data_IF_034268844151
#
_entry.id   IF_034268844151
#
_cell.length_a   1.000
_cell.length_b   1.000
_cell.length_c   1.000
_cell.angle_alpha   90.00
_cell.angle_beta   90.00
_cell.angle_gamma   90.00
#
_symmetry.space_group_name_H-M   'P 1'
#
loop_
_entity.id
_entity.type
_entity.pdbx_description
1 polymer ?
#
# COMPACT_ATOMS: atom_id res chain seq x y z
N UNK A 1 37.67 17.53 24.46
CA UNK A 1 36.87 16.99 25.01
C UNK A 1 35.72 17.29 24.55
N UNK A 2 35.02 18.21 24.51
CA UNK A 2 33.85 18.23 23.81
C UNK A 2 33.61 17.48 22.09
N UNK A 3 34.85 17.52 20.75
CA UNK A 3 35.16 17.33 19.77
C UNK A 3 35.30 15.87 19.97
N UNK A 4 35.62 14.84 21.24
CA UNK A 4 35.54 13.74 21.39
C UNK A 4 33.92 12.36 21.51
N UNK A 5 32.93 14.04 21.83
CA UNK A 5 31.44 13.32 21.87
C UNK A 5 31.16 12.96 23.40
N UNK A 6 32.24 13.55 24.33
CA UNK A 6 32.22 13.32 25.87
C UNK A 6 30.80 14.64 26.35
N UNK A 7 29.96 14.31 26.91
CA UNK A 7 28.74 14.74 27.56
C UNK A 7 29.76 16.02 28.28
N UNK A 8 29.33 17.23 27.81
CA UNK A 8 29.94 18.76 28.80
C UNK A 8 28.69 18.99 29.67
N UNK A 9 28.95 19.42 30.73
CA UNK A 9 28.04 19.97 31.86
C UNK A 9 28.20 21.50 31.74
N UNK A 10 27.45 21.92 30.95
CA UNK A 10 26.97 23.17 30.78
C UNK A 10 27.28 23.80 31.89
N UNK A 11 25.83 23.35 32.66
CA UNK A 11 25.58 24.03 33.54
C UNK A 11 26.68 24.10 35.05
N UNK A 12 27.69 23.32 35.03
CA UNK A 12 28.84 23.78 35.87
C UNK A 12 29.64 24.74 35.55
N UNK A 13 29.71 25.38 34.16
CA UNK A 13 30.41 25.94 33.66
C UNK A 13 29.79 27.16 33.45
N UNK A 14 28.38 27.79 33.48
CA UNK A 14 27.55 28.67 33.26
C UNK A 14 25.95 28.83 33.75
N UNK A 15 26.67 28.64 35.62
CA UNK A 15 25.64 28.50 36.02
C UNK A 15 24.09 29.60 36.22
N UNK A 16 24.38 31.15 35.22
CA UNK A 16 23.43 32.08 34.90
C UNK A 16 23.42 32.04 33.63
N UNK A 17 23.08 31.20 33.08
CA UNK A 17 23.49 31.17 31.52
C UNK A 17 21.71 31.37 31.11
N UNK A 18 21.31 31.93 30.16
CA UNK A 18 20.00 31.75 29.37
C UNK A 18 20.38 30.86 28.08
N UNK A 19 19.33 30.24 28.36
CA UNK A 19 18.83 29.39 26.71
C UNK A 19 18.24 30.24 25.83
N UNK A 20 19.27 30.15 24.56
CA UNK A 20 18.10 30.50 23.37
C UNK A 20 17.99 29.53 22.03
N UNK A 21 17.26 30.18 21.56
CA UNK A 21 16.54 29.49 20.54
C UNK A 21 17.71 29.53 19.00
N UNK A 22 18.60 28.39 19.35
CA UNK A 22 19.48 28.14 17.89
C UNK A 22 18.52 28.01 16.68
N UNK A 23 19.51 28.51 15.94
CA UNK A 23 18.76 27.77 14.01
C UNK A 23 19.17 26.40 13.83
N UNK A 24 17.62 25.77 13.76
CA UNK A 24 18.08 24.40 12.96
C UNK A 24 18.59 24.06 12.62
N UNK A 25 19.38 23.12 12.93
CA UNK A 25 20.85 22.52 11.87
C UNK A 25 20.46 22.53 10.28
N UNK A 26 20.89 22.57 9.46
CA UNK A 26 20.29 22.14 8.37
C UNK A 26 20.50 21.00 7.87
N UNK A 27 19.55 19.96 7.50
CA UNK A 27 19.51 18.92 7.07
C UNK A 27 20.18 18.96 5.56
N UNK A 28 20.95 18.06 5.31
CA UNK A 28 21.25 17.70 3.88
C UNK A 28 20.27 16.76 2.98
N UNK A 29 19.57 17.19 2.21
CA UNK A 29 18.59 16.48 1.44
C UNK A 29 18.83 15.46 0.53
N UNK A 30 19.30 14.30 0.80
CA UNK A 30 19.95 13.57 0.27
C UNK A 30 18.59 12.61 -0.22
N UNK A 31 18.60 12.57 -1.87
CA UNK A 31 17.33 11.65 -1.98
C UNK A 31 17.69 9.99 -2.05
N UNK A 32 17.17 9.44 -0.70
CA UNK A 32 17.27 7.82 -0.34
C UNK A 32 16.06 7.42 -0.76
N UNK A 33 15.53 7.50 -2.34
CA UNK A 33 14.35 6.64 -2.86
C UNK A 33 15.11 5.30 -3.60
N UNK A 34 14.01 4.32 -3.13
CA UNK A 34 14.26 2.85 -3.50
C UNK A 34 13.48 3.13 -5.14
N UNK A 35 14.43 3.29 -6.07
CA UNK A 35 13.76 2.95 -7.40
C UNK A 35 14.16 1.34 -8.11
N UNK A 36 13.25 0.94 -8.62
CA UNK A 36 13.19 -0.30 -8.75
C UNK A 36 13.84 -0.72 -10.42
N UNK A 37 14.96 -0.91 -10.76
CA UNK A 37 15.96 -1.28 -11.71
C UNK A 37 15.22 -2.15 -12.93
N UNK A 38 13.90 -2.57 -12.79
CA UNK A 38 13.19 -2.95 -13.23
C UNK A 38 11.57 -2.92 -13.19
N UNK A 39 10.84 -1.98 -13.79
CA UNK A 39 9.39 -1.72 -13.61
C UNK A 39 8.53 -2.77 -13.96
N UNK A 40 8.73 -3.65 -14.03
CA UNK A 40 7.85 -4.90 -14.02
C UNK A 40 8.49 -5.25 -12.54
N UNK A 41 9.31 -5.29 -12.20
CA UNK A 41 9.54 -5.90 -10.39
C UNK A 41 9.21 -4.50 -9.72
N UNK A 42 8.90 -3.32 -10.18
CA UNK A 42 8.48 -1.91 -9.00
C UNK A 42 7.61 -2.11 -8.42
N UNK A 43 6.52 -3.49 -8.55
CA UNK A 43 5.29 -3.93 -7.80
C UNK A 43 5.50 -4.87 -6.73
N UNK A 44 5.94 -4.45 -5.45
CA UNK A 44 6.23 -4.57 -4.38
C UNK A 44 7.16 -6.28 -4.03
N UNK A 45 8.42 -5.79 -4.27
CA UNK A 45 9.07 -7.52 -3.93
C UNK A 45 8.37 -8.32 -3.25
N UNK A 46 8.31 -9.78 -3.61
CA UNK A 46 8.48 -10.97 -3.22
C UNK A 46 6.66 -11.60 -2.11
N UNK A 47 5.81 -11.36 -3.04
CA UNK A 47 4.69 -11.84 -2.74
C UNK A 47 4.48 -12.38 -4.73
N UNK A 48 4.38 -13.64 -4.54
CA UNK A 48 3.85 -14.26 -5.72
C UNK A 48 2.46 -13.93 -6.05
N UNK A 49 2.33 -13.01 -7.00
CA UNK A 49 1.28 -12.81 -7.50
C UNK A 49 0.18 -13.80 -7.50
N UNK A 50 -1.03 -14.38 -6.68
CA UNK A 50 -1.74 -15.66 -6.82
C UNK A 50 -2.88 -15.52 -7.61
N UNK A 51 -3.07 -14.35 -7.30
CA UNK A 51 -4.21 -13.55 -8.71
C UNK A 51 -3.93 -12.72 -9.45
N UNK A 52 -4.20 -12.53 -10.86
CA UNK A 52 -3.64 -11.77 -11.97
C UNK A 52 -4.60 -10.35 -12.03
N UNK A 53 -5.57 -10.65 -11.03
CA UNK A 53 -5.78 -8.99 -10.99
C UNK A 53 -6.44 -8.37 -9.06
N UNK A 54 -5.64 -9.71 -7.98
CA UNK A 54 -5.02 -8.55 -7.31
C UNK A 54 -3.33 -8.92 -6.75
N UNK A 55 -2.27 -9.13 -7.37
CA UNK A 55 -1.43 -9.32 -7.22
C UNK A 55 -0.81 -9.16 -5.64
N UNK A 56 -0.10 -8.35 -5.67
CA UNK A 56 0.57 -8.41 -3.93
C UNK A 56 -0.49 -8.17 -2.63
N UNK A 57 -0.37 -8.96 -1.62
CA UNK A 57 -1.05 -8.77 -0.62
C UNK A 57 -0.21 -8.55 0.16
N UNK A 58 -0.91 -6.94 1.12
CA UNK A 58 -0.26 -6.58 2.49
C UNK A 58 -1.39 -6.43 3.72
N UNK A 59 -0.72 -7.27 4.20
CA UNK A 59 -1.87 -7.22 5.56
C UNK A 59 -1.06 -6.12 6.65
N UNK A 60 -2.04 -5.22 7.20
CA UNK A 60 -1.57 -4.15 8.33
C UNK A 60 -2.40 -4.14 9.31
N UNK A 61 -1.29 -4.53 10.13
CA UNK A 61 -1.52 -4.55 11.32
C UNK A 61 -1.90 -3.70 12.63
N UNK A 62 -3.21 -2.84 11.92
CA UNK A 62 -4.00 -1.87 12.31
C UNK A 62 -4.92 -2.04 13.11
N UNK A 63 -5.68 -1.52 14.45
CA UNK A 63 -6.85 -1.64 14.67
C UNK A 63 -8.09 -0.76 14.04
N UNK A 64 -9.49 -0.88 13.08
CA UNK A 64 -9.21 -1.86 13.05
C UNK A 64 -8.77 -2.73 11.52
N UNK A 65 -8.39 -4.33 11.37
CA UNK A 65 -7.21 -5.08 10.20
C UNK A 65 -7.75 -4.39 9.37
N UNK A 66 -6.72 -4.51 8.75
CA UNK A 66 -6.68 -3.78 7.31
C UNK A 66 -5.87 -4.32 6.74
N UNK A 67 -6.18 -5.23 5.27
CA UNK A 67 -5.80 -5.81 3.85
C UNK A 67 -5.79 -4.90 2.89
N UNK A 68 -4.34 -4.71 2.12
CA UNK A 68 -4.25 -4.44 1.04
C UNK A 68 -3.76 -5.03 -0.41
N UNK A 69 -4.73 -5.20 -1.44
CA UNK A 69 -4.15 -5.37 -2.72
C UNK A 69 -3.58 -3.92 -3.79
N UNK A 70 -2.82 -4.78 -4.42
CA UNK A 70 -1.96 -4.26 -5.48
C UNK A 70 -1.34 -4.56 -6.49
N UNK A 71 -2.52 -3.72 -7.74
CA UNK A 71 -1.44 -4.74 -8.88
C UNK A 71 -2.11 -3.80 -10.04
N UNK A 72 -1.09 -3.69 -11.03
CA UNK A 72 -1.86 -3.02 -12.40
C UNK A 72 -3.02 -3.52 -12.83
N UNK A 73 -3.83 -3.30 -13.58
CA UNK A 73 -4.75 -3.38 -14.26
C UNK A 73 -5.59 -2.55 -15.71
N UNK A 74 -5.25 -3.33 -16.70
CA UNK A 74 -5.01 -3.09 -18.22
C UNK A 74 -5.06 -3.49 -19.12
N UNK A 75 -5.17 -3.22 -20.46
CA UNK A 75 -4.74 -3.84 -21.76
C UNK A 75 -3.46 -4.41 -21.70
N UNK A 76 -2.28 -3.78 -21.31
CA UNK A 76 -1.05 -3.93 -21.49
C UNK A 76 -0.76 -4.91 -20.41
N UNK A 77 -1.25 -5.28 -18.89
CA UNK A 77 -0.68 -6.03 -17.80
C UNK A 77 -2.00 -7.28 -18.65
N UNK A 78 -3.49 -7.11 -18.91
CA UNK A 78 -4.21 -8.43 -19.01
C UNK A 78 -5.07 -7.99 -20.36
N UNK A 79 -4.33 -8.66 -21.10
CA UNK A 79 -4.56 -8.23 -23.03
C UNK A 79 -6.21 -8.86 -23.06
N UNK A 80 -6.68 -9.89 -22.47
CA UNK A 80 -8.29 -9.96 -22.94
C UNK A 80 -9.00 -9.12 -22.40
N UNK A 81 -8.58 -7.85 -21.52
CA UNK A 81 -9.45 -7.04 -21.18
C UNK A 81 -9.55 -6.19 -22.84
N UNK A 82 -9.08 -6.43 -23.47
CA UNK A 82 -9.37 -5.55 -24.77
C UNK A 82 -10.79 -6.08 -25.45
N UNK A 83 -10.86 -7.57 -25.10
CA UNK A 83 -12.51 -7.93 -25.93
C UNK A 83 -13.54 -7.32 -25.01
N UNK A 84 -13.50 -6.94 -23.94
CA UNK A 84 -14.55 -6.39 -23.30
C UNK A 84 -14.75 -5.11 -23.45
N UNK A 85 -15.76 -4.66 -23.92
CA UNK A 85 -15.74 -2.90 -24.19
C UNK A 85 -17.44 -2.42 -24.17
N UNK A 86 -17.29 -1.35 -23.73
CA UNK A 86 -18.46 -0.60 -23.15
C UNK A 86 -18.41 0.27 -24.04
N UNK A 87 -19.34 1.16 -25.04
CA UNK A 87 -19.08 1.87 -26.24
C UNK A 87 -17.76 2.21 -26.47
N UNK A 88 -17.53 1.07 -27.02
CA UNK A 88 -15.61 1.07 -27.72
C UNK A 88 -15.07 1.19 -27.06
N UNK A 89 -14.97 1.48 -25.70
CA UNK A 89 -13.52 1.74 -24.63
C UNK A 89 -13.90 0.16 -23.98
N UNK A 90 -12.39 -0.10 -23.67
CA UNK A 90 -11.75 -1.19 -22.91
C UNK A 90 -12.54 -0.74 -21.54
N UNK A 91 -13.36 -2.25 -20.55
CA UNK A 91 -13.56 -1.85 -19.44
C UNK A 91 -13.13 -3.27 -18.94
N UNK A 92 -12.47 -2.81 -17.76
CA UNK A 92 -12.99 -4.12 -16.69
C UNK A 92 -14.59 -5.09 -16.58
N UNK A 93 -14.67 -5.90 -16.54
CA UNK A 93 -15.83 -6.75 -16.38
C UNK A 93 -16.33 -6.31 -15.30
N UNK A 94 -17.49 -6.85 -15.16
CA UNK A 94 -18.41 -6.55 -13.68
C UNK A 94 -18.05 -7.68 -12.96
N UNK A 95 -18.06 -8.68 -13.58
CA UNK A 95 -17.50 -10.53 -13.01
C UNK A 95 -16.27 -9.95 -12.35
N UNK A 96 -15.27 -9.45 -13.46
CA UNK A 96 -13.87 -9.73 -12.78
C UNK A 96 -13.68 -9.01 -11.30
N UNK A 97 -14.67 -7.98 -11.04
CA UNK A 97 -14.88 -7.68 -8.86
C UNK A 97 -15.51 -8.43 -8.76
N UNK A 98 -16.02 -9.47 -8.98
CA UNK A 98 -16.72 -10.33 -8.03
C UNK A 98 -15.64 -11.23 -7.92
N UNK A 99 -15.20 -11.91 -9.08
CA UNK A 99 -13.81 -12.56 -8.51
C UNK A 99 -12.56 -11.95 -7.57
N UNK A 100 -11.96 -10.84 -7.79
CA UNK A 100 -11.71 -10.17 -6.75
C UNK A 100 -11.85 -10.16 -5.56
N UNK A 101 -13.23 -9.75 -5.12
CA UNK A 101 -14.15 -9.71 -3.97
C UNK A 101 -13.71 -10.77 -3.35
N UNK A 102 -14.34 -12.27 -4.40
CA UNK A 102 -14.12 -13.67 -3.55
C UNK A 102 -12.66 -14.24 -3.30
N UNK A 103 -11.73 -13.91 -4.35
CA UNK A 103 -10.59 -14.36 -3.77
C UNK A 103 -10.07 -13.57 -2.37
N UNK A 104 -9.95 -12.29 -2.58
CA UNK A 104 -9.85 -11.16 -1.00
C UNK A 104 -10.12 -11.81 -0.37
N UNK A 105 -11.79 -12.32 -0.40
CA UNK A 105 -12.59 -12.90 1.18
C UNK A 105 -12.06 -14.45 1.64
N UNK A 106 -11.42 -14.80 0.62
CA UNK A 106 -11.44 -16.20 0.38
C UNK A 106 -9.17 -16.39 1.18
N UNK A 107 -8.87 -15.44 0.82
CA UNK A 107 -7.55 -14.79 1.20
C UNK A 107 -7.32 -14.18 2.96
N UNK A 108 -8.87 -13.52 3.40
CA UNK A 108 -8.76 -12.98 4.76
C UNK A 108 -9.71 -13.88 5.36
N UNK A 109 -10.59 -14.91 5.09
CA UNK A 109 -11.34 -15.88 5.99
C UNK A 109 -11.39 -17.10 5.65
N UNK A 110 -10.33 -17.02 4.95
CA UNK A 110 -9.98 -18.81 4.44
C UNK A 110 -11.13 -18.91 3.43
N UNK A 111 -11.26 -20.56 3.10
CA UNK A 111 -12.27 -21.42 2.39
C UNK A 111 -13.46 -20.91 3.41
N UNK A 112 -14.58 -21.09 2.71
CA UNK A 112 -15.70 -21.06 2.97
C UNK A 112 -16.00 -22.61 3.89
N UNK A 113 -15.89 -22.62 5.49
CA UNK A 113 -16.17 -23.99 5.69
C UNK A 113 -17.74 -24.40 4.45
N UNK A 114 -17.85 -25.86 4.48
CA UNK A 114 -18.60 -26.15 3.42
C UNK A 114 -19.89 -25.50 4.37
N UNK A 115 -21.05 -25.33 3.36
CA UNK A 115 -22.45 -25.02 4.00
C UNK A 115 -22.74 -26.02 4.06
N UNK A 116 -22.56 -26.43 6.12
CA UNK A 116 -23.59 -26.82 6.88
C UNK A 116 -24.38 -25.73 7.14
N UNK A 117 -25.93 -26.12 6.72
CA UNK A 117 -27.14 -25.03 6.70
C UNK A 117 -26.87 -24.39 8.20
N UNK A 118 -26.36 -23.21 8.63
CA UNK A 118 -26.62 -22.12 9.52
C UNK A 118 -26.87 -21.17 9.11
N UNK A 119 -27.64 -20.23 9.99
CA UNK A 119 -27.90 -18.90 9.27
C UNK A 119 -27.01 -17.66 9.96
N UNK A 120 -26.68 -16.79 9.35
CA UNK A 120 -26.50 -15.45 9.57
C UNK A 120 -24.97 -15.30 10.00
N UNK A 121 -23.98 -14.63 9.67
CA UNK A 121 -23.54 -13.43 9.82
C UNK A 121 -23.11 -12.37 8.86
N UNK A 122 -23.67 -11.14 9.33
CA UNK A 122 -23.57 -10.16 8.20
C UNK A 122 -22.36 -9.73 8.28
N UNK A 123 -21.35 -9.50 6.96
CA UNK A 123 -20.27 -8.90 6.78
C UNK A 123 -20.12 -7.59 6.31
N UNK A 124 -20.09 -5.98 6.64
CA UNK A 124 -20.09 -5.09 6.79
C UNK A 124 -19.40 -4.23 6.29
N UNK A 125 -18.00 -4.46 5.27
CA UNK A 125 -16.90 -3.80 4.93
C UNK A 125 -16.73 -3.91 3.48
N UNK A 126 -17.26 -2.83 2.87
CA UNK A 126 -17.44 -2.45 1.58
C UNK A 126 -17.16 -0.74 1.26
N UNK A 127 -16.20 -0.06 1.37
CA UNK A 127 -15.31 1.28 0.78
C UNK A 127 -14.80 1.84 -0.02
N UNK A 128 -14.96 1.23 -1.28
CA UNK A 128 -14.02 1.88 -2.53
C UNK A 128 -13.76 3.34 -2.79
N UNK A 129 -12.78 3.75 -2.22
CA UNK A 129 -12.27 5.28 -2.89
C UNK A 129 -11.43 4.92 -3.55
N UNK A 130 -12.42 5.11 -5.40
CA UNK A 130 -11.35 5.29 -6.15
C UNK A 130 -10.34 6.97 -6.84
N UNK A 131 -9.24 6.86 -6.68
CA UNK A 131 -9.24 8.30 -7.13
C UNK A 131 -8.72 7.83 -8.75
N UNK A 132 -9.10 8.45 -9.67
CA UNK A 132 -8.96 8.41 -10.90
C UNK A 132 -8.19 9.45 -11.79
N UNK A 133 -7.31 8.74 -12.32
CA UNK A 133 -5.95 9.72 -12.83
C UNK A 133 -6.09 9.45 -14.09
N UNK A 134 -6.74 10.71 -15.01
CA UNK A 134 -6.22 10.91 -16.13
C UNK A 134 -5.59 11.07 -17.26
N UNK A 135 -5.22 10.37 -18.25
CA UNK A 135 -4.57 10.37 -18.96
C UNK A 135 -3.95 12.24 -19.77
N UNK A 136 -2.74 12.44 -19.99
CA UNK A 136 -2.03 13.53 -20.26
C UNK A 136 -2.64 13.40 -21.75
N UNK A 137 -2.29 14.85 -22.21
CA UNK A 137 -2.37 15.18 -23.47
C UNK A 137 -1.69 14.96 -24.69
#
# INVERSE_FOLDING_TARGET
MHSAGAAVEFAALYPAGRLVDAPLPTWTHVPLMLIPEDPEHAHGGAVVAVHPLLGAHVHLPEEPERHVWQTDVGTTAQPWLADHQVHQVAALPAAAYCEMALTAARTVFGEPARCGTSPLTRCSCWRTERRFRPPPR
#
